data_IF_557534990339
#
_entry.id   IF_557534990339
#
_cell.length_a   1.000
_cell.length_b   1.000
_cell.length_c   1.000
_cell.angle_alpha   90.00
_cell.angle_beta   90.00
_cell.angle_gamma   90.00
#
_symmetry.space_group_name_H-M   'P 1'
#
loop_
_entity.id
_entity.type
_entity.pdbx_description
1 polymer ?
#
# COMPACT_ATOMS: atom_id res chain seq x y z
N UNK A 1 20.31 8.57 -6.33
CA UNK A 1 19.07 9.79 -5.81
C UNK A 1 20.01 8.95 -4.46
N UNK A 2 20.36 9.92 -3.13
CA UNK A 2 20.43 9.08 -1.76
C UNK A 2 19.19 9.13 -1.10
N UNK A 3 19.51 9.38 0.11
CA UNK A 3 18.14 8.78 1.25
C UNK A 3 17.33 10.39 1.49
N UNK A 4 17.85 11.29 1.22
CA UNK A 4 17.14 12.45 1.78
C UNK A 4 16.31 12.54 1.14
N UNK A 5 16.86 12.12 -0.61
CA UNK A 5 16.37 12.89 -1.92
C UNK A 5 14.53 12.01 -1.99
N UNK A 6 14.82 10.82 -1.64
CA UNK A 6 14.18 9.77 -1.68
C UNK A 6 12.79 10.30 -0.70
N UNK A 7 13.35 10.40 0.65
CA UNK A 7 12.11 11.20 1.82
C UNK A 7 11.68 12.49 1.42
N UNK A 8 11.97 13.37 0.78
CA UNK A 8 11.80 14.65 -0.28
C UNK A 8 10.69 14.37 -0.82
N UNK A 9 10.86 13.42 -1.70
CA UNK A 9 10.02 13.17 -3.20
C UNK A 9 9.18 12.28 -3.37
N UNK A 10 9.35 11.35 -2.25
CA UNK A 10 8.14 10.34 -1.96
C UNK A 10 6.77 11.09 -1.89
N UNK A 11 5.96 11.24 -2.81
CA UNK A 11 4.52 11.97 -2.45
C UNK A 11 4.02 10.66 -2.17
N UNK A 12 2.42 11.03 -2.07
CA UNK A 12 1.34 9.85 -2.22
C UNK A 12 0.40 10.10 -3.04
N UNK A 13 0.83 8.99 -3.79
CA UNK A 13 0.05 8.67 -5.12
C UNK A 13 -1.62 8.64 -5.29
N UNK A 14 -2.09 8.69 -6.45
CA UNK A 14 -3.72 9.28 -6.54
C UNK A 14 -4.19 8.28 -8.19
N UNK A 15 -3.28 8.38 -9.17
CA UNK A 15 -3.31 7.91 -10.19
C UNK A 15 -2.42 6.74 -10.43
N UNK A 16 -2.61 5.44 -10.78
CA UNK A 16 -1.35 4.37 -11.24
C UNK A 16 -1.72 4.01 -12.57
N UNK A 17 -1.04 3.48 -12.86
CA UNK A 17 -0.57 2.82 -14.46
C UNK A 17 -0.89 1.71 -14.01
N UNK A 18 -1.46 0.80 -15.07
CA UNK A 18 -1.86 -0.08 -16.03
C UNK A 18 -0.86 -1.35 -15.50
N UNK A 19 0.45 -0.69 -15.85
CA UNK A 19 1.36 -1.63 -16.02
C UNK A 19 1.70 -2.46 -14.72
N UNK A 20 2.19 -3.45 -14.70
CA UNK A 20 2.73 -4.48 -13.04
C UNK A 20 3.59 -4.09 -13.06
N UNK A 21 3.80 -4.06 -11.73
CA UNK A 21 5.11 -4.21 -10.79
C UNK A 21 5.63 -5.20 -11.17
N UNK A 22 7.28 -5.52 -11.73
CA UNK A 22 8.01 -6.89 -11.67
C UNK A 22 7.62 -7.77 -10.45
N UNK A 23 7.78 -8.68 -10.36
CA UNK A 23 7.67 -9.84 -9.22
C UNK A 23 9.05 -9.76 -8.33
N UNK A 24 10.13 -9.77 -9.09
CA UNK A 24 11.15 -9.38 -8.40
C UNK A 24 11.44 -8.72 -7.69
N UNK A 25 11.04 -6.99 -8.10
CA UNK A 25 11.22 -6.00 -7.48
C UNK A 25 10.15 -5.58 -6.00
N UNK A 26 8.60 -6.61 -5.84
CA UNK A 26 7.92 -7.14 -4.44
C UNK A 26 8.64 -7.64 -4.05
N UNK A 27 9.39 -8.58 -4.70
CA UNK A 27 10.19 -9.44 -3.70
C UNK A 27 11.48 -8.71 -2.63
N UNK A 28 11.85 -7.97 -3.49
CA UNK A 28 13.25 -7.16 -2.72
C UNK A 28 12.24 -6.11 -1.94
N UNK A 29 11.32 -5.69 -2.20
CA UNK A 29 10.42 -5.07 -0.99
C UNK A 29 9.82 -5.74 -0.06
N UNK A 30 9.42 -6.73 -0.32
CA UNK A 30 8.99 -7.20 1.39
C UNK A 30 10.00 -8.01 2.19
N UNK A 31 11.51 -8.25 1.36
CA UNK A 31 12.10 -8.44 1.81
C UNK A 31 13.07 -7.70 3.34
N UNK A 32 12.94 -6.30 2.39
CA UNK A 32 13.17 -4.82 3.29
C UNK A 32 12.38 -4.33 4.36
N UNK A 33 10.67 -4.77 3.85
CA UNK A 33 9.90 -5.04 4.80
C UNK A 33 9.79 -5.91 6.12
N UNK A 34 10.48 -6.87 6.02
CA UNK A 34 10.97 -8.11 7.01
C UNK A 34 11.74 -7.14 7.89
N UNK A 35 12.90 -6.69 8.02
CA UNK A 35 13.72 -5.78 8.70
C UNK A 35 13.06 -4.74 9.11
N UNK A 36 12.11 -4.54 9.31
CA UNK A 36 11.13 -3.53 10.20
C UNK A 36 11.87 -3.67 11.50
N UNK A 37 11.84 -3.17 12.51
CA UNK A 37 11.87 -3.75 14.17
C UNK A 37 10.37 -3.76 14.77
N UNK A 38 9.99 -4.72 15.33
CA UNK A 38 8.95 -5.04 15.87
C UNK A 38 8.85 -5.07 17.50
N UNK A 39 7.92 -4.80 17.95
CA UNK A 39 8.01 -5.04 19.78
C UNK A 39 8.40 -6.69 19.91
N UNK A 40 9.12 -6.60 20.86
CA UNK A 40 10.01 -8.35 21.35
C UNK A 40 10.13 -8.82 19.84
N UNK A 41 10.54 -8.31 18.74
CA UNK A 41 10.83 -9.13 17.63
C UNK A 41 9.46 -10.10 17.30
N UNK A 42 8.04 -9.45 17.56
CA UNK A 42 7.05 -10.70 17.37
C UNK A 42 6.68 -10.61 15.95
N UNK A 43 7.60 -9.13 15.10
CA UNK A 43 6.57 -9.49 13.41
C UNK A 43 5.40 -9.87 13.43
N UNK A 44 4.33 -9.18 13.96
CA UNK A 44 2.74 -9.33 14.14
C UNK A 44 1.98 -9.18 12.99
N UNK A 45 2.76 -9.15 11.74
CA UNK A 45 2.35 -8.55 10.64
C UNK A 45 2.48 -9.76 9.16
N UNK A 46 1.49 -9.66 7.91
CA UNK A 46 1.25 -10.49 7.30
C UNK A 46 1.26 -9.67 6.14
N UNK A 47 2.25 -10.17 4.62
CA UNK A 47 2.18 -9.81 3.49
C UNK A 47 1.34 -10.59 2.38
N UNK A 48 0.43 -9.45 2.04
CA UNK A 48 -0.54 -10.46 0.89
C UNK A 48 -0.08 -9.94 -0.66
N UNK A 49 0.80 -10.20 -1.46
CA UNK A 49 0.49 -9.57 -2.88
C UNK A 49 -0.79 -9.63 -3.92
N UNK A 50 -1.52 -8.71 -3.80
CA UNK A 50 -3.30 -9.29 -4.72
C UNK A 50 -2.55 -8.97 -6.19
N UNK A 51 -2.94 -9.93 -6.72
CA UNK A 51 -2.18 -9.75 -8.74
C UNK A 51 -3.61 -10.22 -9.57
N UNK A 52 -4.57 -10.77 -8.82
CA UNK A 52 -5.59 -11.35 -9.83
C UNK A 52 -6.66 -9.90 -9.47
N UNK A 53 -6.74 -9.32 -10.96
CA UNK A 53 -7.64 -8.99 -11.04
C UNK A 53 -9.71 -9.00 -10.05
N UNK A 54 -9.64 -9.68 -9.95
CA UNK A 54 -11.41 -10.07 -9.45
C UNK A 54 -10.96 -10.04 -8.31
N UNK A 55 -9.99 -10.48 -7.39
CA UNK A 55 -9.46 -10.44 -6.04
C UNK A 55 -9.32 -8.61 -5.49
N UNK A 56 -8.63 -7.97 -6.41
CA UNK A 56 -8.57 -6.75 -6.39
C UNK A 56 -9.93 -5.77 -6.71
N UNK A 57 -10.52 -5.88 -7.10
CA UNK A 57 -11.96 -5.72 -7.26
C UNK A 57 -12.49 -5.93 -5.65
N UNK A 58 -13.01 -7.44 -5.70
CA UNK A 58 -13.16 -7.57 -3.96
C UNK A 58 -12.79 -6.35 -3.13
N UNK A 59 -11.37 -5.96 -2.88
CA UNK A 59 -11.01 -5.37 -2.08
C UNK A 59 -11.56 -3.60 -2.17
N UNK A 60 -11.60 -3.65 -3.37
CA UNK A 60 -12.22 -1.81 -3.73
C UNK A 60 -13.38 -2.16 -3.00
N UNK A 61 -14.71 -3.00 -3.63
CA UNK A 61 -15.99 -3.35 -3.34
C UNK A 61 -16.14 -2.69 -1.65
N UNK A 62 -15.48 -3.85 -0.94
CA UNK A 62 -15.39 -3.72 0.43
C UNK A 62 -15.11 -2.52 0.90
N UNK A 63 -13.81 -1.46 0.53
CA UNK A 63 -13.17 -0.30 1.14
C UNK A 63 -14.30 1.05 0.76
N UNK A 64 -14.23 0.72 -0.97
CA UNK A 64 -14.98 2.39 -1.24
C UNK A 64 -16.20 2.82 -0.25
N UNK A 65 -17.17 2.07 0.07
CA UNK A 65 -18.80 2.61 0.90
C UNK A 65 -17.78 3.34 2.29
N UNK A 66 -16.79 2.51 2.90
CA UNK A 66 -16.64 2.75 4.48
C UNK A 66 -16.15 4.58 4.08
N UNK A 67 -14.87 4.38 3.18
CA UNK A 67 -14.38 6.02 2.56
C UNK A 67 -15.31 6.57 2.01
N UNK A 68 -16.25 6.24 1.05
CA UNK A 68 -17.05 7.08 0.74
C UNK A 68 -17.98 8.27 2.00
N UNK A 69 -18.28 7.39 2.97
CA UNK A 69 -19.05 7.81 4.07
C UNK A 69 -17.95 8.69 5.01
N UNK A 70 -17.07 8.00 5.25
CA UNK A 70 -15.43 9.43 5.65
C UNK A 70 -15.90 10.31 4.62
N UNK A 71 -15.79 10.93 3.52
CA UNK A 71 -15.09 11.72 2.85
C UNK A 71 -16.71 12.85 3.21
N UNK A 72 -18.03 12.06 2.90
CA UNK A 72 -18.73 12.53 3.44
C UNK A 72 -19.27 13.43 4.50
N UNK A 73 -19.11 13.16 5.40
CA UNK A 73 -18.64 13.31 6.81
C UNK A 73 -17.41 14.96 7.14
N UNK A 74 -16.55 14.72 6.08
CA UNK A 74 -15.65 15.75 6.12
C UNK A 74 -16.12 16.57 5.19
N UNK A 75 -17.04 16.51 3.98
CA UNK A 75 -17.38 17.60 3.03
C UNK A 75 -18.81 18.57 3.73
N UNK A 76 -19.40 17.73 4.83
CA UNK A 76 -20.48 18.26 5.59
C UNK A 76 -20.42 19.32 6.63
N UNK A 77 -18.82 19.32 7.04
CA UNK A 77 -18.18 20.35 8.17
C UNK A 77 -17.68 21.30 7.58
#
# INVERSE_FOLDING_TARGET
MDLMDVIRTNGTCRYYKTDPVAGELIATLLQAAQLGPSGSNRQPVRFLVVRDPHKRQGLEDLYLPVWDGYLETMRAG
#
